data_IF_968920843162
#
_entry.id   IF_968920843162
#
_cell.length_a   1.000
_cell.length_b   1.000
_cell.length_c   1.000
_cell.angle_alpha   90.00
_cell.angle_beta   90.00
_cell.angle_gamma   90.00
#
_symmetry.space_group_name_H-M   'P 1'
#
loop_
_entity.id
_entity.type
_entity.pdbx_description
1 polymer ?
#
# COMPACT_ATOMS: atom_id res chain seq x y z
N UNK A 1 -4.93 18.86 -34.48
CA UNK A 1 -5.00 17.96 -33.13
C UNK A 1 -5.59 16.65 -33.43
N UNK A 2 -4.96 15.73 -33.19
CA UNK A 2 -5.05 14.66 -33.42
C UNK A 2 -6.63 14.00 -33.06
N UNK A 3 -7.39 12.67 -33.67
CA UNK A 3 -8.45 12.10 -33.69
C UNK A 3 -8.10 10.85 -33.69
N UNK A 4 -7.89 10.00 -32.65
CA UNK A 4 -8.20 8.40 -32.67
C UNK A 4 -9.27 8.03 -33.09
N UNK A 5 -10.62 8.65 -32.83
CA UNK A 5 -12.07 7.89 -32.76
C UNK A 5 -12.68 7.96 -34.18
N UNK A 6 -13.37 7.55 -34.70
CA UNK A 6 -14.31 6.82 -36.06
C UNK A 6 -15.14 7.94 -35.84
N UNK A 7 -15.67 8.57 -36.91
CA UNK A 7 -16.59 9.67 -37.09
C UNK A 7 -17.65 9.71 -38.31
N UNK A 8 -18.74 9.63 -38.07
CA UNK A 8 -20.02 10.15 -39.26
C UNK A 8 -20.38 11.26 -39.62
N UNK A 9 -19.96 12.49 -39.07
CA UNK A 9 -20.63 13.46 -39.04
C UNK A 9 -19.31 14.05 -38.18
N UNK A 10 -19.68 16.33 -38.03
CA UNK A 10 -18.69 16.89 -37.70
C UNK A 10 -18.72 17.31 -36.47
N UNK A 11 -19.90 16.55 -35.68
CA UNK A 11 -19.73 17.07 -34.38
C UNK A 11 -18.70 15.53 -33.65
N UNK A 12 -19.68 14.43 -34.09
CA UNK A 12 -18.31 13.47 -33.38
C UNK A 12 -16.96 13.43 -34.04
N UNK A 13 -16.54 13.86 -35.21
CA UNK A 13 -14.78 14.45 -35.08
C UNK A 13 -14.92 15.73 -33.48
N UNK A 14 -15.26 16.53 -33.68
CA UNK A 14 -14.97 17.77 -32.83
C UNK A 14 -14.95 16.60 -31.20
N UNK A 15 -16.01 15.81 -31.04
CA UNK A 15 -16.01 15.33 -29.56
C UNK A 15 -14.68 14.19 -29.74
N UNK A 16 -14.50 13.61 -30.90
CA UNK A 16 -13.09 12.77 -31.20
C UNK A 16 -11.52 13.67 -30.60
N UNK A 17 -12.00 14.25 -31.22
CA UNK A 17 -10.44 15.50 -31.22
C UNK A 17 -10.61 15.83 -29.90
N UNK A 18 -11.72 16.68 -29.13
CA UNK A 18 -12.01 16.74 -27.89
C UNK A 18 -11.43 15.57 -26.71
N UNK A 19 -12.00 14.26 -26.73
CA UNK A 19 -11.76 12.64 -26.49
C UNK A 19 -10.09 12.62 -26.56
N UNK A 20 -9.82 13.06 -27.62
CA UNK A 20 -8.00 12.54 -27.55
C UNK A 20 -7.16 13.50 -26.96
N UNK A 21 -7.41 15.13 -27.14
CA UNK A 21 -6.60 15.80 -26.34
C UNK A 21 -6.29 16.51 -25.41
N UNK A 22 -8.07 16.41 -24.87
CA UNK A 22 -8.39 17.04 -23.37
C UNK A 22 -7.47 16.79 -22.15
N UNK A 23 -7.03 17.85 -21.58
CA UNK A 23 -6.59 17.36 -20.17
C UNK A 23 -7.49 17.94 -19.13
N UNK A 24 -7.10 17.56 -17.72
CA UNK A 24 -7.89 17.11 -16.83
C UNK A 24 -7.64 18.93 -16.32
N UNK A 25 -9.07 19.43 -16.06
CA UNK A 25 -9.22 20.45 -15.37
C UNK A 25 -10.21 20.31 -14.23
N UNK A 26 -10.04 21.33 -12.96
CA UNK A 26 -10.75 21.70 -11.75
C UNK A 26 -10.04 20.39 -10.49
N UNK A 27 -10.45 20.56 -9.37
CA UNK A 27 -9.56 19.71 -8.05
C UNK A 27 -9.87 18.19 -8.60
N UNK A 28 -11.65 17.68 -9.25
CA UNK A 28 -11.78 17.04 -9.23
C UNK A 28 -11.44 15.71 -9.96
N UNK A 29 -10.71 16.72 -11.12
CA UNK A 29 -10.28 16.01 -12.35
C UNK A 29 -11.47 15.34 -13.57
N UNK A 30 -12.33 15.40 -13.03
CA UNK A 30 -13.80 14.88 -13.74
C UNK A 30 -13.92 16.00 -15.02
N UNK A 31 -13.65 17.37 -15.08
CA UNK A 31 -13.52 18.51 -16.05
C UNK A 31 -12.40 18.40 -17.13
N UNK A 32 -12.57 18.67 -18.14
CA UNK A 32 -11.33 18.74 -19.46
C UNK A 32 -11.38 19.56 -20.26
N UNK A 33 -10.34 19.81 -20.23
CA UNK A 33 -9.89 21.14 -21.23
C UNK A 33 -9.34 21.15 -22.45
N UNK A 34 -9.14 21.72 -23.63
CA UNK A 34 -7.62 22.14 -24.57
C UNK A 34 -6.98 22.90 -24.25
N UNK A 35 -5.80 22.74 -24.30
CA UNK A 35 -4.88 23.20 -23.98
C UNK A 35 -3.55 23.60 -25.56
N UNK A 36 -3.45 24.00 -26.16
CA UNK A 36 -3.30 23.64 -27.40
C UNK A 36 -1.76 23.52 -27.70
N UNK A 37 -1.08 23.89 -26.46
CA UNK A 37 0.46 23.91 -26.26
C UNK A 37 0.94 22.00 -25.17
N UNK A 38 0.45 22.36 -24.41
CA UNK A 38 0.41 20.69 -23.27
C UNK A 38 -0.49 19.55 -23.85
N UNK A 39 -1.07 19.89 -24.77
CA UNK A 39 -2.22 18.41 -25.31
C UNK A 39 -1.09 18.21 -26.49
N UNK A 40 0.00 18.80 -26.35
CA UNK A 40 1.32 17.90 -28.11
C UNK A 40 2.27 17.46 -26.92
N UNK A 41 2.64 17.15 -26.05
CA UNK A 41 3.14 17.01 -24.97
C UNK A 41 2.71 14.80 -24.98
N UNK A 42 3.84 14.23 -25.29
CA UNK A 42 3.88 12.91 -25.30
C UNK A 42 3.38 12.19 -24.09
N UNK A 43 2.97 10.55 -23.97
CA UNK A 43 2.97 9.95 -23.09
C UNK A 43 4.25 9.24 -23.23
N UNK A 44 4.68 9.32 -21.05
CA UNK A 44 5.36 8.53 -20.82
C UNK A 44 5.21 7.66 -19.88
N UNK A 45 5.06 6.55 -19.23
CA UNK A 45 4.51 5.55 -18.23
C UNK A 45 5.52 6.22 -16.98
N UNK A 46 7.50 6.18 -16.78
CA UNK A 46 8.43 6.87 -16.79
C UNK A 46 8.57 8.60 -17.55
N UNK A 47 7.44 9.24 -16.92
CA UNK A 47 6.92 10.59 -17.43
C UNK A 47 8.30 11.52 -16.62
N UNK A 48 8.81 12.55 -17.55
CA UNK A 48 9.89 13.49 -16.77
C UNK A 48 9.51 14.65 -16.15
N UNK A 49 8.25 14.99 -16.72
CA UNK A 49 7.54 15.97 -16.32
C UNK A 49 5.80 15.79 -16.07
N UNK A 50 5.31 16.69 -14.85
CA UNK A 50 3.85 16.67 -14.21
C UNK A 50 2.92 17.16 -14.88
N UNK A 51 1.54 17.23 -15.34
CA UNK A 51 0.94 18.02 -15.83
C UNK A 51 -0.27 17.86 -14.20
N UNK A 52 -0.41 19.50 -14.37
CA UNK A 52 -1.64 19.53 -13.31
C UNK A 52 -2.63 20.97 -13.76
N UNK A 53 -3.77 20.86 -13.38
CA UNK A 53 -4.33 22.28 -13.69
C UNK A 53 -3.98 23.59 -11.93
N UNK A 54 -3.57 24.44 -12.15
CA UNK A 54 -3.32 25.49 -11.05
C UNK A 54 -4.74 25.84 -11.13
N UNK A 55 -5.37 26.07 -9.85
CA UNK A 55 -6.38 27.02 -9.64
C UNK A 55 -6.25 27.91 -8.92
N UNK A 56 -5.06 28.29 -8.57
CA UNK A 56 -5.00 29.68 -8.26
C UNK A 56 -4.35 31.12 -9.40
N UNK A 57 -3.71 30.31 -10.42
CA UNK A 57 -3.59 31.14 -11.67
C UNK A 57 -4.45 30.58 -13.14
N UNK A 58 -5.55 30.01 -12.88
CA UNK A 58 -6.43 29.43 -13.97
C UNK A 58 -5.76 28.74 -14.86
N UNK A 59 -4.27 27.78 -14.67
CA UNK A 59 -3.95 27.63 -16.02
C UNK A 59 -3.84 26.43 -15.55
N UNK A 60 -3.47 25.45 -17.19
CA UNK A 60 -2.64 24.26 -17.07
C UNK A 60 -0.98 24.13 -16.56
N UNK A 61 -0.74 23.48 -15.84
CA UNK A 61 0.87 23.76 -15.89
C UNK A 61 1.25 22.22 -15.97
N UNK A 62 2.73 22.56 -16.48
CA UNK A 62 3.83 21.29 -16.35
C UNK A 62 4.60 21.31 -15.85
N UNK A 63 5.37 20.81 -15.04
CA UNK A 63 6.84 21.21 -14.17
C UNK A 63 7.54 20.22 -14.45
N UNK A 64 9.07 20.18 -14.46
CA UNK A 64 9.42 18.92 -14.67
C UNK A 64 9.81 18.48 -13.42
N UNK A 65 9.89 17.24 -13.45
CA UNK A 65 10.17 16.81 -12.37
C UNK A 65 11.58 15.63 -12.03
N UNK A 66 11.90 16.10 -12.82
CA UNK A 66 13.84 16.18 -12.39
C UNK A 66 14.44 17.06 -13.66
N UNK A 67 16.07 17.04 -14.10
CA UNK A 67 16.56 17.77 -14.63
C UNK A 67 16.39 16.86 -16.20
N UNK A 68 15.98 17.85 -17.45
CA UNK A 68 15.82 17.34 -19.02
C UNK A 68 16.95 17.76 -19.49
N UNK A 69 17.81 16.53 -19.68
CA UNK A 69 18.66 17.16 -21.28
C UNK A 69 18.49 17.99 -22.48
N UNK A 70 19.41 18.79 -23.01
CA UNK A 70 19.03 19.40 -24.06
C UNK A 70 18.77 18.01 -25.23
N UNK A 71 17.47 18.52 -26.32
CA UNK A 71 17.09 17.03 -26.64
C UNK A 71 16.35 16.19 -25.90
N UNK A 72 16.17 15.80 -25.23
CA UNK A 72 15.17 14.56 -24.19
C UNK A 72 14.00 15.29 -24.65
N UNK A 73 12.98 14.82 -25.31
CA UNK A 73 11.81 15.29 -25.08
C UNK A 73 10.78 15.20 -23.89
N UNK A 74 10.01 15.80 -23.55
CA UNK A 74 9.16 16.53 -22.58
C UNK A 74 8.07 15.37 -22.44
N UNK A 75 8.07 14.77 -21.41
CA UNK A 75 6.46 13.82 -21.63
C UNK A 75 6.36 13.68 -20.44
N UNK A 76 4.72 13.35 -20.02
CA UNK A 76 3.94 13.33 -19.27
C UNK A 76 2.76 11.77 -19.27
N UNK A 77 2.34 11.66 -18.17
CA UNK A 77 2.11 10.29 -17.90
C UNK A 77 0.48 10.63 -18.12
N UNK A 78 -0.27 10.02 -19.00
CA UNK A 78 -1.68 10.23 -19.51
C UNK A 78 -3.00 8.97 -18.85
N UNK A 79 -1.97 8.16 -18.19
CA UNK A 79 -2.66 7.20 -17.32
C UNK A 79 -2.84 7.86 -15.58
N UNK A 80 -4.03 8.09 -15.19
CA UNK A 80 -4.73 8.33 -13.78
C UNK A 80 -3.42 7.32 -12.16
N UNK A 81 -3.64 6.20 -12.92
CA UNK A 81 -2.68 4.96 -11.93
C UNK A 81 -1.79 4.39 -12.64
N UNK A 82 -0.95 4.53 -12.20
CA UNK A 82 0.32 3.60 -12.58
C UNK A 82 0.29 2.18 -12.13
N UNK A 83 -0.24 1.25 -13.25
CA UNK A 83 -0.54 -0.16 -12.76
C UNK A 83 0.78 -0.86 -13.13
N UNK A 84 0.93 -2.33 -13.11
CA UNK A 84 1.55 -3.42 -13.74
C UNK A 84 1.90 -3.19 -15.57
N UNK A 85 2.84 -3.66 -16.26
CA UNK A 85 2.76 -3.44 -17.11
C UNK A 85 1.78 -3.95 -18.26
N UNK A 86 1.12 -4.93 -18.09
CA UNK A 86 0.17 -5.29 -18.69
C UNK A 86 -1.14 -4.57 -18.82
N UNK A 87 -1.61 -4.31 -18.12
CA UNK A 87 -2.70 -3.18 -17.52
C UNK A 87 -2.49 -1.65 -18.02
N UNK A 88 -1.28 -1.05 -17.89
CA UNK A 88 -0.63 -0.05 -18.54
C UNK A 88 -1.36 -0.30 -20.04
N UNK A 89 -0.78 -1.55 -20.83
CA UNK A 89 -0.57 -1.61 -22.32
C UNK A 89 -2.01 -1.72 -22.38
N UNK A 90 -2.81 -2.13 -21.85
CA UNK A 90 -4.08 -2.41 -22.43
C UNK A 90 -5.23 -1.39 -22.06
N UNK A 91 -5.03 0.08 -21.31
CA UNK A 91 -5.28 1.06 -20.62
C UNK A 91 -5.23 2.14 -21.64
N UNK A 92 -3.55 2.28 -22.55
CA UNK A 92 -3.16 2.80 -23.61
C UNK A 92 -3.88 2.09 -24.75
N UNK A 93 -3.72 1.35 -25.09
CA UNK A 93 -4.58 1.09 -26.32
C UNK A 93 -5.94 1.14 -26.56
N UNK A 94 -6.39 0.83 -25.14
CA UNK A 94 -7.80 0.96 -25.07
C UNK A 94 -8.41 2.93 -25.41
N UNK A 95 -7.16 4.10 -24.49
CA UNK A 95 -7.38 4.67 -25.18
C UNK A 95 -6.97 5.59 -25.96
N UNK A 96 -5.72 5.17 -26.26
CA UNK A 96 -5.30 6.02 -27.52
C UNK A 96 -4.99 5.10 -28.77
N UNK A 97 -5.52 3.65 -28.86
CA UNK A 97 -5.03 2.78 -30.12
C UNK A 97 -3.67 2.41 -30.25
N UNK A 98 -2.58 2.22 -29.41
CA UNK A 98 -1.26 1.96 -29.69
C UNK A 98 -0.92 1.65 -28.69
N UNK A 99 0.25 1.14 -28.67
CA UNK A 99 1.25 0.42 -27.47
C UNK A 99 2.39 1.34 -27.13
N UNK A 100 2.18 1.52 -26.23
CA UNK A 100 3.54 2.42 -25.17
C UNK A 100 4.55 2.07 -25.41
N UNK A 101 5.89 2.47 -25.69
CA UNK A 101 6.99 2.11 -26.34
C UNK A 101 8.26 2.88 -25.52
N UNK A 102 7.43 3.62 -24.04
CA UNK A 102 8.63 4.76 -23.29
C UNK A 102 9.76 3.38 -22.82
N UNK A 103 10.66 3.77 -21.76
CA UNK A 103 12.01 3.07 -21.64
C UNK A 103 11.25 1.81 -20.02
N UNK A 104 10.20 2.81 -19.52
CA UNK A 104 9.79 1.32 -18.46
C UNK A 104 8.40 0.28 -19.14
N UNK A 105 7.95 0.65 -19.61
CA UNK A 105 7.46 -0.42 -21.22
C UNK A 105 8.53 -0.96 -21.79
N UNK A 106 9.62 -0.99 -22.24
CA UNK A 106 10.55 -1.35 -22.67
C UNK A 106 11.63 -2.17 -22.26
N UNK A 107 11.13 -2.40 -20.63
CA UNK A 107 12.34 -3.45 -19.96
C UNK A 107 12.47 -4.34 -20.38
N UNK A 108 13.42 -5.13 -20.23
CA UNK A 108 13.94 -6.83 -20.53
C UNK A 108 12.72 -7.45 -19.27
N UNK A 109 12.44 -8.28 -19.40
CA UNK A 109 11.28 -9.31 -18.73
C UNK A 109 11.40 -9.58 -17.09
N UNK A 110 12.89 -9.63 -17.32
CA UNK A 110 12.84 -9.64 -15.47
C UNK A 110 12.90 -7.93 -14.73
N UNK A 111 13.46 -7.62 -15.09
CA UNK A 111 13.48 -5.84 -14.71
C UNK A 111 11.66 -5.07 -14.61
N UNK A 112 10.87 -5.42 -15.67
CA UNK A 112 9.94 -5.48 -15.96
C UNK A 112 8.63 -5.67 -14.77
N UNK A 113 9.37 -7.64 -14.57
CA UNK A 113 8.43 -8.29 -12.97
C UNK A 113 8.58 -7.79 -11.90
N UNK A 114 10.01 -7.27 -11.67
CA UNK A 114 10.35 -6.45 -10.80
C UNK A 114 10.12 -4.99 -10.13
N UNK A 115 9.60 -4.48 -11.67
CA UNK A 115 8.52 -3.25 -11.73
C UNK A 115 7.58 -3.31 -11.15
N UNK A 116 6.62 -4.56 -11.61
CA UNK A 116 5.17 -4.68 -11.67
C UNK A 116 5.11 -5.42 -10.35
N UNK A 117 6.13 -6.47 -9.69
CA UNK A 117 5.68 -6.70 -7.85
C UNK A 117 5.55 -4.72 -7.85
N UNK A 118 6.94 -4.13 -7.40
CA UNK A 118 6.66 -3.35 -6.68
C UNK A 118 5.20 -1.73 -6.89
N UNK A 119 4.54 -1.95 -8.28
CA UNK A 119 3.78 -0.95 -8.42
C UNK A 119 2.69 -1.59 -8.22
N UNK A 120 2.59 -2.88 -8.08
CA UNK A 120 0.88 -3.94 -7.38
C UNK A 120 1.28 -3.82 -5.69
N UNK A 121 2.16 -3.56 -5.18
CA UNK A 121 2.07 -3.87 -4.15
C UNK A 121 1.96 -1.79 -3.92
N UNK A 122 2.32 -0.95 -4.49
CA UNK A 122 2.20 0.34 -4.37
C UNK A 122 0.85 0.27 -4.28
N UNK A 123 0.07 -0.29 -5.50
CA UNK A 123 -1.20 0.11 -5.56
C UNK A 123 -2.35 -0.81 -4.61
N UNK A 124 -2.01 -2.12 -4.23
CA UNK A 124 -2.00 -2.47 -2.58
C UNK A 124 -2.19 -1.84 -1.32
N UNK A 125 -1.20 -1.30 -1.18
CA UNK A 125 -1.13 -0.28 -0.10
C UNK A 125 -1.62 1.18 -0.15
N UNK A 126 -2.09 1.56 -1.13
CA UNK A 126 -3.07 2.83 -1.89
C UNK A 126 -4.42 2.55 -1.14
N UNK A 127 -4.59 0.99 -1.57
CA UNK A 127 -6.12 0.26 -1.22
C UNK A 127 -6.00 0.39 0.10
N UNK A 128 -5.07 -0.26 0.78
CA UNK A 128 -5.27 -0.38 2.26
C UNK A 128 -5.21 0.99 2.82
N UNK A 129 -4.57 1.95 3.08
CA UNK A 129 -4.49 3.07 3.07
C UNK A 129 -6.04 3.64 3.04
N UNK A 130 -6.45 3.68 1.41
CA UNK A 130 -7.48 4.56 1.54
C UNK A 130 -9.05 4.04 1.43
N UNK A 131 -9.05 2.87 1.96
CA UNK A 131 -10.35 1.97 2.10
C UNK A 131 -10.57 2.40 3.90
N UNK A 132 -9.73 2.25 4.61
CA UNK A 132 -9.68 2.47 6.31
C UNK A 132 -10.07 3.81 6.42
N UNK A 133 -9.45 4.71 5.74
CA UNK A 133 -9.59 6.19 5.59
C UNK A 133 -9.47 6.84 6.74
N UNK A 134 -10.21 7.81 7.56
CA UNK A 134 -10.12 8.10 8.68
C UNK A 134 -10.42 7.11 9.69
N UNK A 135 -11.37 6.11 9.90
CA UNK A 135 -11.17 4.95 10.62
C UNK A 135 -10.13 4.39 11.03
N UNK A 136 -9.03 3.98 9.76
CA UNK A 136 -7.71 3.36 10.00
C UNK A 136 -6.49 4.59 10.56
N UNK A 137 -6.77 5.38 10.41
CA UNK A 137 -5.98 6.41 11.30
C UNK A 137 -6.48 6.22 12.67
N UNK A 138 -7.54 6.29 13.27
CA UNK A 138 -7.83 6.56 14.42
C UNK A 138 -7.89 5.29 15.30
N UNK A 139 -8.33 3.79 14.52
CA UNK A 139 -7.66 2.57 14.94
C UNK A 139 -6.78 2.17 15.36
N UNK A 140 -6.09 2.21 14.25
CA UNK A 140 -4.79 1.42 14.02
C UNK A 140 -3.77 2.21 13.70
N UNK A 141 -3.32 3.67 14.13
CA UNK A 141 -2.40 4.91 13.61
C UNK A 141 -0.90 4.35 13.46
N UNK A 142 -0.29 3.18 13.79
CA UNK A 142 0.98 2.64 13.74
C UNK A 142 1.05 1.65 12.64
N UNK A 143 -0.28 1.33 12.41
CA UNK A 143 -0.22 -0.22 11.07
C UNK A 143 -0.24 0.85 9.75
N UNK A 144 -0.99 1.64 10.08
CA UNK A 144 -1.57 3.20 8.61
C UNK A 144 -0.01 3.26 8.17
N UNK A 145 0.66 4.05 9.44
CA UNK A 145 1.80 4.76 9.35
C UNK A 145 2.63 3.80 8.30
N UNK A 146 2.96 2.71 9.00
CA UNK A 146 4.09 1.33 8.60
C UNK A 146 3.89 1.12 7.28
N UNK A 147 2.40 1.14 6.49
CA UNK A 147 2.11 1.09 4.77
C UNK A 147 2.25 2.30 4.73
N UNK A 148 2.34 3.24 5.03
CA UNK A 148 2.85 4.72 3.78
C UNK A 148 4.25 4.59 4.65
N UNK A 149 4.84 3.97 5.52
CA UNK A 149 6.05 4.16 5.49
C UNK A 149 6.93 2.90 4.58
N UNK A 150 6.45 1.46 4.29
CA UNK A 150 6.72 1.05 3.07
C UNK A 150 6.52 1.38 1.38
N UNK A 151 4.99 2.68 1.49
CA UNK A 151 4.76 2.95 0.11
C UNK A 151 5.75 4.11 -0.46
N UNK A 152 6.24 4.89 0.72
CA UNK A 152 7.43 5.81 0.46
C UNK A 152 8.61 5.10 0.02
N UNK A 153 9.03 4.28 0.84
CA UNK A 153 10.43 2.68 0.32
C UNK A 153 9.91 2.63 -1.16
N UNK A 154 9.39 2.16 -1.54
CA UNK A 154 9.14 1.56 -3.06
C UNK A 154 8.69 2.68 -3.88
N UNK A 155 8.52 3.93 -3.66
CA UNK A 155 8.50 5.48 -4.36
C UNK A 155 9.73 5.65 -4.79
N UNK A 156 10.97 5.80 -3.42
CA UNK A 156 12.33 6.00 -3.66
C UNK A 156 12.95 5.27 -4.46
N UNK A 157 12.60 3.87 -4.92
CA UNK A 157 13.06 2.86 -5.34
C UNK A 157 12.84 2.71 -6.86
N UNK A 158 11.73 3.81 -7.21
CA UNK A 158 11.44 4.11 -8.50
C UNK A 158 11.95 4.96 -8.84
N UNK A 159 12.25 5.90 -7.99
CA UNK A 159 13.16 6.98 -9.14
C UNK A 159 13.49 8.54 -7.87
N UNK A 160 13.73 9.15 -8.37
CA UNK A 160 13.32 10.67 -8.18
C UNK A 160 12.23 11.20 -9.04
N UNK A 161 11.23 11.96 -8.13
CA UNK A 161 10.43 12.84 -8.64
C UNK A 161 8.82 11.97 -8.58
N UNK A 162 8.61 11.01 -8.32
CA UNK A 162 7.78 10.02 -8.15
C UNK A 162 6.23 11.09 -7.77
N UNK A 163 5.36 11.18 -9.01
CA UNK A 163 4.32 12.45 -8.33
C UNK A 163 3.26 11.50 -7.03
N UNK A 164 3.22 10.51 -6.72
CA UNK A 164 2.68 10.08 -5.32
C UNK A 164 3.53 10.18 -3.85
N UNK A 165 5.07 10.26 -4.54
CA UNK A 165 5.84 10.21 -3.26
C UNK A 165 5.20 11.96 -2.06
N UNK A 166 4.68 13.08 -3.15
CA UNK A 166 4.39 14.14 -1.88
C UNK A 166 3.07 13.56 -1.21
N UNK A 167 2.17 12.96 -1.83
CA UNK A 167 0.92 12.33 -1.31
C UNK A 167 0.96 11.43 0.12
N UNK A 168 1.56 10.83 0.07
CA UNK A 168 2.22 9.40 0.72
C UNK A 168 2.67 10.53 1.97
N UNK A 169 3.48 11.82 1.87
CA UNK A 169 4.21 11.88 3.05
C UNK A 169 3.06 12.88 3.94
N UNK A 170 1.92 13.45 2.97
CA UNK A 170 0.79 13.77 3.62
C UNK A 170 -0.03 13.02 4.44
N UNK A 171 -0.31 11.71 3.68
CA UNK A 171 -1.22 10.98 4.50
C UNK A 171 -0.05 11.01 6.02
N UNK A 172 1.23 10.56 6.04
CA UNK A 172 2.00 10.21 7.32
C UNK A 172 1.57 11.64 8.56
N UNK A 173 2.20 12.73 7.30
CA UNK A 173 1.40 13.90 8.13
C UNK A 173 -0.19 13.96 8.87
N UNK A 174 -0.98 13.40 8.40
CA UNK A 174 -2.01 13.64 8.75
C UNK A 174 -2.50 12.75 9.67
N UNK A 175 -1.53 10.96 9.49
CA UNK A 175 -1.51 10.28 10.71
C UNK A 175 -1.12 10.24 12.00
N UNK A 176 0.25 11.64 11.78
CA UNK A 176 0.81 12.09 12.82
C UNK A 176 0.53 13.25 13.76
N UNK A 177 -0.69 14.24 12.79
CA UNK A 177 -0.86 15.05 13.63
C UNK A 177 -2.75 14.49 13.96
N UNK A 178 -2.75 13.95 13.70
CA UNK A 178 -4.49 13.41 14.27
C UNK A 178 -4.22 12.68 15.84
N UNK A 179 -2.96 11.93 15.79
CA UNK A 179 -2.31 11.22 16.78
C UNK A 179 -1.72 12.16 17.84
N UNK A 180 -1.51 13.50 17.51
CA UNK A 180 -1.15 14.66 18.51
C UNK A 180 0.72 14.59 18.21
N UNK A 181 1.15 14.15 17.96
CA UNK A 181 2.94 13.95 17.17
C UNK A 181 3.15 15.14 15.88
N UNK A 182 2.90 16.45 16.61
CA UNK A 182 3.32 17.87 15.97
C UNK A 182 4.83 17.53 15.65
N UNK A 183 5.56 16.89 16.03
CA UNK A 183 7.34 16.96 15.82
C UNK A 183 7.59 16.22 13.98
N UNK A 184 6.63 15.03 14.27
CA UNK A 184 6.82 14.14 12.89
C UNK A 184 5.96 14.71 11.86
N UNK A 185 4.95 14.99 12.51
CA UNK A 185 3.79 15.77 12.02
C UNK A 185 3.71 17.01 10.72
N UNK A 186 5.01 17.76 11.41
CA UNK A 186 5.61 19.07 10.33
C UNK A 186 6.32 18.82 9.04
N UNK A 187 7.39 17.72 9.64
CA UNK A 187 8.55 16.98 9.00
C UNK A 187 7.63 16.57 7.86
N UNK A 188 7.02 15.33 8.04
CA UNK A 188 6.41 14.97 7.22
C UNK A 188 5.16 15.99 5.99
N UNK A 189 4.54 16.91 7.11
CA UNK A 189 4.09 17.89 5.70
C UNK A 189 5.14 18.77 4.72
N UNK A 190 6.46 18.97 5.33
CA UNK A 190 7.55 19.76 4.98
C UNK A 190 8.06 18.96 3.42
N UNK A 191 7.99 17.77 3.55
CA UNK A 191 8.74 16.75 2.90
C UNK A 191 7.47 16.70 1.27
N UNK A 192 6.09 16.44 1.98
CA UNK A 192 5.05 16.46 1.00
C UNK A 192 5.32 18.13 0.23
N UNK A 193 5.13 19.22 0.97
CA UNK A 193 5.92 20.47 0.44
C UNK A 193 6.62 20.37 -0.30
N UNK A 194 7.69 20.13 -0.70
CA UNK A 194 8.70 20.33 -1.22
C UNK A 194 8.16 18.97 -2.43
N UNK A 195 8.01 18.23 -2.22
CA UNK A 195 7.66 17.27 -3.46
C UNK A 195 6.53 17.58 -4.32
N UNK A 196 5.22 18.55 -3.49
CA UNK A 196 4.35 19.51 -4.65
C UNK A 196 5.23 20.63 -5.52
N UNK A 197 5.95 21.35 -4.46
CA UNK A 197 6.39 22.29 -4.98
C UNK A 197 7.28 22.11 -6.39
N UNK A 198 7.91 20.47 -6.34
CA UNK A 198 8.37 20.54 -7.83
C UNK A 198 7.82 19.98 -8.40
N UNK A 199 6.44 19.20 -8.11
CA UNK A 199 5.27 18.38 -8.93
C UNK A 199 4.23 19.21 -9.49
N UNK A 200 4.06 20.46 -8.88
CA UNK A 200 3.05 21.53 -9.01
C UNK A 200 3.16 22.86 -9.32
N UNK A 201 4.37 23.25 -8.83
CA UNK A 201 4.97 24.32 -8.75
C UNK A 201 4.12 25.21 -7.04
N UNK A 202 5.56 26.53 -6.93
CA UNK A 202 5.22 26.79 -5.67
C UNK A 202 4.15 27.77 -5.51
N UNK A 203 3.48 27.89 -6.86
CA UNK A 203 1.97 28.63 -6.73
C UNK A 203 0.90 27.60 -6.63
N UNK A 204 1.00 26.67 -6.39
CA UNK A 204 -0.33 25.22 -6.31
C UNK A 204 -0.93 25.87 -4.85
N UNK A 205 -2.13 25.79 -4.93
CA UNK A 205 -3.04 25.54 -3.59
C UNK A 205 -2.14 24.83 -2.80
N UNK A 206 -2.07 23.29 -2.54
CA UNK A 206 -1.24 22.44 -1.89
C UNK A 206 -0.03 22.98 -1.44
N UNK A 207 1.03 23.86 -2.13
CA UNK A 207 1.99 24.48 -1.24
C UNK A 207 1.75 25.85 -0.80
N UNK A 208 0.86 26.50 -1.06
CA UNK A 208 0.17 27.74 -0.21
C UNK A 208 -0.44 27.15 0.96
N UNK A 209 -1.20 26.45 0.80
CA UNK A 209 -2.72 25.76 2.08
C UNK A 209 -1.55 25.17 3.37
N UNK A 210 -0.71 24.22 2.42
CA UNK A 210 -0.04 23.51 3.47
C UNK A 210 1.47 24.08 3.76
N UNK A 211 1.79 25.28 3.44
CA UNK A 211 2.78 26.02 3.70
C UNK A 211 2.62 26.60 5.05
N UNK A 212 1.65 27.23 4.83
CA UNK A 212 0.66 27.93 6.14
C UNK A 212 0.50 26.69 7.21
N UNK A 213 0.16 25.59 6.90
CA UNK A 213 -0.17 24.74 8.02
C UNK A 213 1.13 23.51 8.46
N UNK A 214 2.85 24.15 7.69
CA UNK A 214 3.50 23.34 8.77
C UNK A 214 4.03 23.97 9.33
N UNK A 215 4.19 25.52 9.40
CA UNK A 215 4.48 26.32 10.79
C UNK A 215 3.75 25.84 11.81
N UNK A 216 2.49 25.93 11.73
CA UNK A 216 1.39 25.56 13.54
C UNK A 216 0.44 23.95 12.34
N UNK A 217 0.99 22.46 12.57
CA UNK A 217 0.18 21.80 12.68
C UNK A 217 -0.78 21.36 13.29
N UNK A 218 -0.71 22.15 14.63
CA UNK A 218 -2.49 22.13 15.06
C UNK A 218 -3.42 22.76 14.74
N UNK A 219 -3.36 23.56 13.92
CA UNK A 219 -4.53 24.06 13.10
C UNK A 219 -5.47 22.98 12.05
N UNK A 220 -4.53 21.72 11.74
CA UNK A 220 -4.95 20.89 11.26
C UNK A 220 -6.18 20.07 11.47
N UNK A 221 -7.19 20.12 11.00
CA UNK A 221 -8.70 19.65 11.42
C UNK A 221 -9.00 18.55 12.22
N UNK A 222 -7.66 17.29 11.73
CA UNK A 222 -7.57 15.99 12.38
C UNK A 222 -7.02 16.01 13.44
N UNK A 223 -6.20 17.54 14.14
CA UNK A 223 -5.81 17.48 15.44
C UNK A 223 -6.49 17.60 16.62
N UNK A 224 -5.81 16.84 17.64
CA UNK A 224 -6.47 16.26 18.82
C UNK A 224 -7.79 15.16 18.80
N UNK A 225 -7.82 14.40 17.50
CA UNK A 225 -8.56 13.26 17.76
C UNK A 225 -8.02 12.43 18.23
N UNK A 226 -6.93 12.24 18.80
CA UNK A 226 -6.25 11.12 19.73
C UNK A 226 -4.75 12.13 19.98
N UNK A 227 -4.32 12.35 21.31
CA UNK A 227 -2.99 12.34 21.96
C UNK A 227 -2.28 11.25 22.45
N UNK A 228 -2.44 10.21 21.88
CA UNK A 228 -1.73 8.77 22.44
C UNK A 228 0.22 8.88 21.77
N UNK A 229 0.53 9.94 20.66
CA UNK A 229 1.37 10.39 20.49
C UNK A 229 2.26 11.66 20.69
N UNK A 230 1.76 12.49 21.50
CA UNK A 230 1.89 13.48 21.81
C UNK A 230 3.14 13.81 21.92
N UNK A 231 3.83 14.85 20.62
CA UNK A 231 5.03 15.28 21.10
C UNK A 231 4.78 16.70 20.49
N UNK A 232 5.68 17.65 21.27
CA UNK A 232 5.52 19.61 20.59
C UNK A 232 6.74 19.62 19.50
N UNK A 233 6.22 20.69 18.39
CA UNK A 233 7.10 21.00 17.51
C UNK A 233 8.80 21.23 17.81
N UNK A 234 9.09 21.65 19.09
CA UNK A 234 10.40 21.43 19.23
C UNK A 234 11.48 20.51 19.80
N UNK A 235 10.35 19.14 19.79
CA UNK A 235 10.60 17.58 20.30
C UNK A 235 11.35 16.89 19.20
N UNK A 236 11.96 17.42 18.04
CA UNK A 236 12.65 16.99 16.88
C UNK A 236 13.66 16.38 17.75
N UNK A 237 14.36 15.40 17.93
CA UNK A 237 16.18 15.05 18.34
C UNK A 237 16.61 15.61 17.33
N UNK A 238 17.63 15.83 17.99
CA UNK A 238 19.16 16.27 17.32
C UNK A 238 20.30 15.66 17.18
N UNK A 239 20.94 15.30 16.41
CA UNK A 239 22.65 14.70 16.22
C UNK A 239 22.22 13.68 16.15
N UNK A 240 21.42 12.75 15.81
CA UNK A 240 20.89 11.49 15.71
C UNK A 240 21.73 11.19 13.80
N UNK A 241 21.81 9.94 13.90
CA UNK A 241 22.39 9.61 12.56
C UNK A 241 21.66 9.37 11.57
N UNK A 242 21.56 9.38 10.20
CA UNK A 242 20.15 9.57 9.47
C UNK A 242 19.66 8.15 9.38
N UNK A 243 20.06 6.87 9.61
CA UNK A 243 19.05 5.64 9.57
C UNK A 243 18.06 6.31 11.38
N UNK A 244 18.80 6.47 12.13
CA UNK A 244 18.36 6.32 13.29
C UNK A 244 17.67 7.71 13.12
N UNK A 245 17.46 8.96 12.31
CA UNK A 245 16.77 9.86 12.67
C UNK A 245 15.31 9.15 11.59
N UNK A 246 16.04 8.04 10.84
CA UNK A 246 14.48 7.89 10.06
C UNK A 246 13.58 6.85 10.61
N UNK A 247 14.50 6.21 11.65
CA UNK A 247 13.64 5.39 12.63
C UNK A 247 12.62 5.32 13.48
N UNK A 248 13.21 7.06 13.98
CA UNK A 248 12.29 7.28 14.95
C UNK A 248 11.02 8.53 14.10
N UNK A 249 11.41 8.85 13.31
CA UNK A 249 10.52 9.64 11.67
C UNK A 249 9.35 8.78 11.72
N UNK A 250 10.08 7.25 11.16
CA UNK A 250 8.75 6.28 10.90
C UNK A 250 7.97 5.60 12.14
N UNK A 251 8.86 5.80 13.61
CA UNK A 251 8.50 4.98 14.44
C UNK A 251 8.84 3.67 14.38
N UNK A 252 9.77 3.38 13.55
CA UNK A 252 10.63 2.22 13.19
C UNK A 252 11.21 1.48 15.07
N UNK A 253 11.44 2.40 15.48
CA UNK A 253 12.13 1.85 16.82
C UNK A 253 11.36 0.56 17.55
N UNK A 254 11.73 -0.21 18.02
CA UNK A 254 11.54 -1.17 18.67
C UNK A 254 10.32 -0.57 19.79
N UNK A 255 9.72 -0.71 19.94
CA UNK A 255 8.86 -0.49 21.44
C UNK A 255 9.48 -1.28 22.37
N UNK A 256 10.08 -0.32 23.07
CA UNK A 256 10.79 -1.44 24.55
C UNK A 256 9.37 -1.99 25.22
N UNK A 257 8.92 -2.96 24.51
CA UNK A 257 8.59 -3.55 25.05
C UNK A 257 9.12 -4.29 26.47
N UNK A 258 8.66 -3.01 27.61
CA UNK A 258 9.03 -3.44 28.97
C UNK A 258 9.13 -4.89 29.30
N UNK A 259 10.09 -5.65 28.86
CA UNK A 259 10.65 -6.97 29.27
C UNK A 259 9.76 -8.26 29.14
N UNK A 260 8.36 -7.86 28.67
CA UNK A 260 7.28 -8.84 28.41
C UNK A 260 7.41 -9.60 27.77
N UNK A 261 8.44 -10.60 27.45
CA UNK A 261 8.50 -11.61 27.05
C UNK A 261 6.83 -12.48 26.08
N UNK A 262 6.49 -12.64 25.31
CA UNK A 262 5.16 -12.78 24.93
C UNK A 262 4.95 -13.90 25.41
N UNK A 263 3.68 -14.38 26.41
CA UNK A 263 3.91 -15.46 27.10
C UNK A 263 3.54 -16.39 26.17
N UNK A 264 3.75 -16.96 25.49
CA UNK A 264 3.88 -18.10 24.43
C UNK A 264 2.64 -19.18 24.80
N UNK A 265 2.66 -19.35 26.63
CA UNK A 265 1.21 -19.98 26.79
C UNK A 265 0.20 -19.30 26.99
N UNK A 266 0.20 -18.13 26.90
CA UNK A 266 -0.97 -17.21 26.99
C UNK A 266 -2.25 -17.97 25.63
N UNK A 267 -3.15 -18.41 26.39
CA UNK A 267 -4.13 -19.57 25.75
C UNK A 267 -5.64 -18.93 25.18
N UNK A 268 -5.45 -17.43 25.17
CA UNK A 268 -6.30 -16.89 24.11
C UNK A 268 -5.36 -16.43 22.54
N UNK A 269 -4.18 -16.13 22.60
CA UNK A 269 -3.46 -15.82 21.43
C UNK A 269 -2.93 -17.01 21.14
N UNK A 270 -2.93 -18.23 21.80
CA UNK A 270 -2.24 -19.91 21.45
C UNK A 270 -2.74 -20.69 22.09
N UNK A 271 -4.37 -21.14 21.48
CA UNK A 271 -5.33 -21.94 21.68
C UNK A 271 -4.94 -23.38 21.83
N UNK A 272 -5.37 -23.81 22.56
CA UNK A 272 -5.23 -25.32 22.64
C UNK A 272 -6.10 -26.04 21.51
N UNK A 273 -6.13 -27.15 20.97
CA UNK A 273 -7.05 -27.79 19.98
C UNK A 273 -8.51 -27.70 20.40
N UNK A 274 -8.68 -27.77 21.66
CA UNK A 274 -10.26 -28.21 22.11
C UNK A 274 -11.03 -26.34 22.02
N UNK A 275 -9.73 -25.62 22.57
CA UNK A 275 -10.05 -23.89 22.38
C UNK A 275 -10.16 -23.35 21.19
N UNK A 276 -9.77 -24.18 20.32
CA UNK A 276 -9.77 -23.91 18.75
C UNK A 276 -11.51 -23.46 18.10
N UNK A 277 -12.24 -22.49 17.25
CA UNK A 277 -13.18 -22.41 16.97
C UNK A 277 -13.25 -23.47 15.64
N UNK A 278 -14.80 -24.04 16.07
CA UNK A 278 -15.09 -25.47 14.90
C UNK A 278 -15.65 -24.24 13.83
N UNK A 279 -15.07 -25.05 12.63
CA UNK A 279 -15.37 -24.34 11.19
C UNK A 279 -17.08 -24.59 10.95
N UNK A 280 -17.57 -25.00 11.42
CA UNK A 280 -18.86 -25.13 11.12
C UNK A 280 -20.13 -24.41 12.05
N UNK A 281 -19.40 -23.95 13.08
CA UNK A 281 -20.00 -22.96 14.34
C UNK A 281 -19.17 -21.78 13.59
N UNK A 282 -20.26 -20.50 14.15
CA UNK A 282 -19.81 -19.29 13.86
C UNK A 282 -19.94 -19.21 15.80
N UNK A 283 -18.24 -18.87 16.46
CA UNK A 283 -17.69 -18.91 17.55
C UNK A 283 -17.60 -17.24 17.97
N UNK A 284 -18.59 -16.90 18.60
CA UNK A 284 -18.36 -15.34 18.68
C UNK A 284 -17.58 -14.76 19.83
N UNK A 285 -17.15 -15.73 20.71
CA UNK A 285 -15.71 -15.46 21.29
C UNK A 285 -14.44 -15.02 20.25
N UNK A 286 -14.34 -15.75 19.43
CA UNK A 286 -13.22 -15.32 17.96
C UNK A 286 -13.66 -14.18 17.14
N UNK A 287 -14.77 -14.17 16.70
CA UNK A 287 -15.39 -12.90 15.38
C UNK A 287 -16.29 -12.22 16.08
N UNK A 288 -16.12 -11.71 15.51
CA UNK A 288 -17.08 -10.08 15.42
C UNK A 288 -18.68 -10.57 14.89
N UNK A 289 -19.89 -10.43 15.88
CA UNK A 289 -21.02 -10.86 15.10
C UNK A 289 -21.69 -9.79 13.97
N UNK A 290 -21.39 -9.14 13.16
CA UNK A 290 -21.88 -7.76 11.96
C UNK A 290 -20.37 -8.06 11.06
N UNK A 291 -19.30 -8.31 11.24
CA UNK A 291 -18.49 -8.21 10.08
C UNK A 291 -17.97 -9.36 10.00
N UNK A 292 -18.06 -10.35 10.50
CA UNK A 292 -17.48 -11.58 10.53
C UNK A 292 -15.26 -11.58 10.74
N UNK A 293 -15.26 -10.67 11.18
CA UNK A 293 -13.75 -10.21 11.24
C UNK A 293 -13.21 -10.98 12.83
N UNK A 294 -12.10 -11.33 12.71
CA UNK A 294 -10.97 -12.45 13.91
C UNK A 294 -11.20 -10.82 15.14
N UNK A 295 -11.72 -11.43 16.71
CA UNK A 295 -11.46 -9.86 17.45
C UNK A 295 -9.59 -9.77 17.68
N UNK A 296 -9.18 -11.15 17.33
CA UNK A 296 -7.98 -10.76 17.83
C UNK A 296 -7.28 -12.18 16.92
N UNK A 297 -5.91 -11.61 16.62
CA UNK A 297 -5.02 -12.83 16.17
C UNK A 297 -4.92 -14.18 17.19
N UNK A 298 -4.75 -15.26 16.56
CA UNK A 298 -4.73 -16.09 16.87
C UNK A 298 -3.89 -17.29 16.15
N UNK A 299 -2.87 -17.82 16.90
CA UNK A 299 -1.59 -18.87 16.35
C UNK A 299 -1.78 -19.86 17.44
N UNK A 300 -2.29 -21.36 16.51
CA UNK A 300 -2.30 -22.65 17.14
C UNK A 300 -1.08 -23.10 16.90
N UNK A 301 -0.03 -23.44 17.92
CA UNK A 301 1.23 -24.44 18.24
C UNK A 301 0.71 -26.09 18.47
N UNK A 302 1.91 -26.48 17.76
CA UNK A 302 2.08 -28.35 17.94
C UNK A 302 3.22 -28.69 17.62
N UNK A 303 3.95 -29.70 18.04
CA UNK A 303 4.97 -30.44 17.93
C UNK A 303 4.69 -31.47 16.55
N UNK A 304 5.40 -31.52 15.41
CA UNK A 304 5.33 -32.19 14.72
C UNK A 304 5.95 -33.78 15.44
N UNK A 305 5.12 -34.81 15.27
CA UNK A 305 5.72 -35.78 15.65
C UNK A 305 6.10 -36.70 14.60
N UNK A 306 5.06 -36.66 13.30
CA UNK A 306 5.92 -37.53 12.11
C UNK A 306 4.88 -36.96 10.93
N UNK A 307 5.51 -36.91 10.01
CA UNK A 307 4.65 -36.70 8.45
C UNK A 307 4.95 -37.24 7.53
N UNK A 308 3.45 -37.84 6.60
CA UNK A 308 3.48 -39.14 5.29
C UNK A 308 3.13 -38.04 4.29
N UNK A 309 3.60 -37.73 3.48
CA UNK A 309 2.85 -37.91 1.46
C UNK A 309 2.89 -38.72 1.08
N UNK A 310 1.50 -38.66 0.66
CA UNK A 310 0.63 -40.36 0.13
C UNK A 310 0.32 -39.29 -1.13
N UNK A 311 -0.87 -38.83 -1.09
CA UNK A 311 -1.51 -37.75 -1.85
C UNK A 311 -2.03 -35.99 -1.43
N UNK A 312 -1.44 -36.10 0.11
CA UNK A 312 -1.33 -35.08 0.38
C UNK A 312 -0.61 -35.26 1.62
N UNK A 313 0.03 -33.89 1.67
CA UNK A 313 1.16 -33.60 3.62
C UNK A 313 -0.13 -34.14 3.85
N UNK A 314 0.04 -34.62 5.19
CA UNK A 314 -0.55 -35.52 6.56
C UNK A 314 0.35 -35.31 7.33
N UNK A 315 0.88 -34.42 8.49
CA UNK A 315 1.07 -34.38 10.17
C UNK A 315 0.45 -35.41 10.90
N UNK A 316 0.86 -35.86 12.00
CA UNK A 316 0.68 -35.97 12.95
C UNK A 316 1.45 -35.19 14.33
N UNK A 317 0.24 -34.44 14.85
CA UNK A 317 1.08 -33.16 15.50
C UNK A 317 0.21 -33.84 16.81
N UNK A 318 1.40 -32.98 17.95
CA UNK A 318 1.07 -32.55 19.55
C UNK A 318 0.62 -31.89 19.92
N UNK A 319 -0.42 -31.15 20.49
CA UNK A 319 -0.95 -29.96 21.11
C UNK A 319 0.11 -29.78 22.09
N UNK A 320 0.01 -28.04 22.96
CA UNK A 320 0.42 -28.29 24.50
C UNK A 320 0.39 -29.13 25.44
N UNK A 321 -1.38 -29.70 25.84
CA UNK A 321 -1.58 -30.84 26.45
C UNK A 321 -0.98 -31.83 26.07
N UNK A 322 0.28 -32.18 25.08
CA UNK A 322 0.05 -33.78 24.70
C UNK A 322 -0.63 -34.71 24.04
N UNK A 323 -1.65 -33.88 23.58
CA UNK A 323 -2.93 -34.41 22.36
C UNK A 323 -2.24 -34.56 21.10
N UNK A 324 -2.25 -35.60 20.96
CA UNK A 324 -2.13 -36.15 19.32
C UNK A 324 -3.50 -36.19 18.37
N UNK A 325 -3.39 -35.33 17.18
CA UNK A 325 -4.31 -35.14 15.87
C UNK A 325 -3.72 -34.75 14.91
N UNK A 326 -4.10 -35.18 13.81
CA UNK A 326 -4.22 -35.27 12.52
C UNK A 326 -4.49 -33.49 11.69
N UNK A 327 -3.33 -33.21 10.98
CA UNK A 327 -2.91 -32.05 9.98
C UNK A 327 -3.02 -32.26 8.91
N UNK A 328 -3.91 -31.78 8.24
CA UNK A 328 -4.33 -32.39 6.70
C UNK A 328 -3.83 -30.89 5.36
N UNK A 329 -2.85 -30.75 5.02
CA UNK A 329 -2.82 -30.13 3.59
C UNK A 329 -3.50 -30.23 2.44
N UNK A 330 -4.55 -29.20 2.59
CA UNK A 330 -6.01 -29.01 1.18
C UNK A 330 -5.47 -28.18 0.24
N UNK A 331 -4.10 -27.21 0.52
CA UNK A 331 -3.61 -26.53 -0.75
C UNK A 331 -3.27 -26.88 -1.85
N UNK A 332 -3.43 -25.71 -2.81
CA UNK A 332 -2.74 -26.32 -4.38
C UNK A 332 -2.00 -26.95 -4.46
N UNK A 333 -1.13 -26.94 -3.49
CA UNK A 333 0.44 -27.76 -3.37
C UNK A 333 0.73 -28.87 -2.34
N UNK A 334 -0.63 -28.86 -1.79
CA UNK A 334 -0.86 -29.75 -1.16
C UNK A 334 0.00 -30.16 -0.07
N UNK A 335 0.81 -29.56 0.35
CA UNK A 335 2.07 -29.36 1.10
C UNK A 335 3.28 -29.82 0.30
N UNK A 336 3.44 -29.43 -0.65
CA UNK A 336 4.72 -29.03 -1.42
C UNK A 336 5.18 -28.08 -1.32
N UNK A 337 4.53 -26.66 -0.84
CA UNK A 337 5.03 -25.37 -0.51
C UNK A 337 6.20 -25.57 0.77
N UNK A 338 5.93 -26.58 1.50
CA UNK A 338 6.93 -26.61 2.39
C UNK A 338 8.09 -27.01 2.28
N UNK A 339 9.14 -26.45 2.32
CA UNK A 339 10.64 -27.06 2.25
C UNK A 339 10.99 -28.27 2.52
N UNK A 340 10.80 -29.47 2.14
CA UNK A 340 11.46 -30.79 3.24
C UNK A 340 12.08 -30.85 4.32
N UNK A 341 13.24 -29.69 4.30
CA UNK A 341 14.44 -29.41 5.37
C UNK A 341 13.32 -28.92 6.79
N UNK A 342 12.23 -28.06 6.43
CA UNK A 342 11.88 -27.21 7.66
C UNK A 342 10.85 -28.77 8.01
N UNK A 343 9.87 -29.67 7.65
CA UNK A 343 9.09 -30.49 7.64
C UNK A 343 9.97 -31.57 8.53
N UNK A 344 10.16 -31.34 9.81
CA UNK A 344 11.16 -32.57 10.83
C UNK A 344 10.54 -32.95 12.10
N UNK A 345 10.12 -34.23 12.48
CA UNK A 345 10.08 -34.46 13.80
C UNK A 345 10.74 -34.00 14.75
N UNK A 346 10.01 -33.08 15.97
CA UNK A 346 10.41 -32.80 17.05
C UNK A 346 10.08 -31.13 16.37
N UNK A 347 9.94 -30.21 15.75
CA UNK A 347 9.89 -29.38 15.00
C UNK A 347 8.40 -28.82 15.25
N UNK A 348 8.31 -27.26 15.51
CA UNK A 348 6.68 -26.57 15.82
C UNK A 348 6.03 -26.24 14.76
N UNK A 349 5.28 -26.52 14.39
CA UNK A 349 4.32 -26.16 13.19
C UNK A 349 3.54 -25.30 14.25
N UNK A 350 3.16 -24.17 13.33
CA UNK A 350 2.32 -22.77 13.42
C UNK A 350 1.44 -22.50 12.66
N UNK A 351 0.60 -22.53 13.38
CA UNK A 351 -1.03 -21.85 12.34
C UNK A 351 -1.97 -20.98 12.46
N UNK A 352 -1.59 -19.95 11.59
CA UNK A 352 -3.04 -18.82 12.23
C UNK A 352 -3.61 -19.06 11.75
N UNK A 353 -4.81 -18.15 12.59
CA UNK A 353 -6.47 -18.57 12.59
C UNK A 353 -6.87 -20.19 12.30
N UNK A 354 -6.35 -20.90 12.82
CA UNK A 354 -6.24 -22.32 13.40
C UNK A 354 -8.04 -22.75 13.11
N UNK A 355 -8.68 -23.61 12.82
CA UNK A 355 -9.88 -23.82 13.05
C UNK A 355 -10.07 -25.65 13.47
N UNK A 356 -11.10 -26.20 14.33
CA UNK A 356 -11.01 -28.22 14.57
C UNK A 356 -12.06 -28.19 13.00
N UNK A 357 -11.58 -28.93 12.37
CA UNK A 357 -12.41 -29.65 11.55
C UNK A 357 -12.78 -30.78 11.34
N UNK A 358 -13.94 -31.94 11.38
CA UNK A 358 -14.14 -32.92 11.43
C UNK A 358 -14.02 -33.82 10.43
N UNK A 359 -12.73 -34.46 10.16
CA UNK A 359 -12.63 -35.43 8.95
C UNK A 359 -13.74 -36.89 9.06
N UNK A 360 -14.54 -37.31 7.72
CA UNK A 360 -14.86 -38.39 7.57
C UNK A 360 -14.67 -39.58 7.62
N UNK A 361 -13.13 -40.02 7.94
CA UNK A 361 -12.94 -41.05 8.47
C UNK A 361 -11.40 -40.77 9.31
N UNK A 362 -11.21 -40.20 10.02
CA UNK A 362 -10.35 -39.86 10.94
C UNK A 362 -10.45 -39.34 11.78
N UNK A 363 -10.02 -39.04 12.85
CA UNK A 363 -10.09 -38.14 14.47
C UNK A 363 -10.27 -36.67 13.66
N UNK A 364 -11.41 -36.10 14.47
CA UNK A 364 -11.01 -34.27 14.16
C UNK A 364 -9.43 -33.88 14.70
N UNK A 365 -9.59 -33.01 14.00
CA UNK A 365 -7.80 -32.92 13.78
C UNK A 365 -8.02 -30.89 12.74
N UNK A 366 -7.27 -30.86 12.04
CA UNK A 366 -6.69 -29.15 11.24
C UNK A 366 -6.71 -29.33 10.33
N UNK A 367 -7.58 -28.88 9.17
CA UNK A 367 -7.52 -28.58 7.52
C UNK A 367 -6.85 -27.34 7.20
N UNK A 368 -5.97 -27.40 6.68
CA UNK A 368 -4.98 -26.48 6.10
C UNK A 368 -5.31 -26.13 4.52
N UNK A 369 -5.72 -25.01 4.44
CA UNK A 369 -6.38 -24.37 3.16
C UNK A 369 -5.83 -23.61 2.57
N UNK A 370 -5.90 -22.97 0.92
CA UNK A 370 -5.71 -21.47 0.92
C UNK A 370 -5.81 -20.34 1.56
N UNK A 371 -5.44 -19.25 1.73
CA UNK A 371 -5.82 -18.56 2.24
C UNK A 371 -7.26 -17.68 1.56
#
# INVERSE_FOLDING_TARGET
>A
MHNIHAYRNTAEQYLGIVRTNALPIGTNGIDGGIFLEACRINHACDNNAQKNWNENIKRHTVHALRDIEQGEEITICYLAILKNRKARQEAFQIKFGCTCSCRLCSLPSEQSQESDKRLDEIHRLENLIGERGMLGILSTPLRILRYVDQQVQLYNEQGPGDAGLPRAFFDAAQIAIANGDLARGRIFLEKAIFGWQTALGSDSTEVAEYGVLAKDPSKHDLYGSSMAWRTALNEVPCGLEPGAFEDWLWKREKQQCSGRQVDLRTRTTFPRFVDLPDENTFDLDFYESSTCRPRWHWCFLAEIVHSTTLLRMRMEIKDMDGRSLPLFFYTDGRGSELPPAQVRSGYTVAILYAQRHAFAFDDPGIRHEDP
#
